data_IF_794340059157
#
_entry.id   IF_794340059157
#
_cell.length_a   1.000
_cell.length_b   1.000
_cell.length_c   1.000
_cell.angle_alpha   90.00
_cell.angle_beta   90.00
_cell.angle_gamma   90.00
#
_symmetry.space_group_name_H-M   'P 1'
#
loop_
_entity.id
_entity.type
_entity.pdbx_description
1 polymer ?
#
# COMPACT_ATOMS: atom_id res chain seq x y z
N UNK A 1 7.23 -2.36 -60.31
CA UNK A 1 7.84 -2.47 -59.42
C UNK A 1 7.39 -1.73 -58.32
N UNK A 2 6.36 -2.10 -57.31
CA UNK A 2 5.44 -0.70 -57.07
C UNK A 2 6.19 -1.01 -55.78
N UNK A 3 6.30 0.33 -55.66
CA UNK A 3 6.99 0.15 -53.66
C UNK A 3 6.53 0.34 -53.02
N UNK A 4 6.06 -0.10 -51.96
CA UNK A 4 4.96 -0.38 -50.50
C UNK A 4 5.66 0.87 -49.54
N UNK A 5 4.95 1.86 -49.69
CA UNK A 5 5.01 2.92 -48.46
C UNK A 5 4.77 2.39 -46.86
N UNK A 6 5.75 2.42 -46.72
CA UNK A 6 5.85 1.54 -44.94
C UNK A 6 5.22 3.60 -44.18
N UNK A 7 3.98 3.31 -43.63
CA UNK A 7 3.62 4.09 -42.99
C UNK A 7 4.06 3.86 -41.40
N UNK A 8 4.97 5.21 -41.24
CA UNK A 8 5.24 4.87 -39.95
C UNK A 8 4.28 5.30 -38.91
N UNK A 9 3.80 4.41 -38.02
CA UNK A 9 2.75 4.80 -37.02
C UNK A 9 3.95 5.63 -35.99
N UNK A 10 2.84 7.19 -35.93
CA UNK A 10 3.93 8.16 -34.83
C UNK A 10 3.45 7.32 -34.16
N UNK A 11 4.61 7.91 -32.76
CA UNK A 11 4.27 7.40 -31.35
C UNK A 11 2.94 8.43 -30.54
N UNK A 12 1.98 7.54 -30.34
CA UNK A 12 0.72 7.87 -29.54
C UNK A 12 1.36 8.07 -28.40
N UNK A 13 1.79 9.47 -27.69
CA UNK A 13 2.27 9.73 -26.70
C UNK A 13 1.20 9.81 -25.56
N UNK A 14 0.64 8.65 -25.10
CA UNK A 14 0.08 8.50 -24.34
C UNK A 14 0.77 8.83 -22.96
N UNK A 15 -0.21 10.38 -22.54
CA UNK A 15 -0.16 11.26 -21.55
C UNK A 15 0.15 10.74 -20.20
N UNK A 16 0.75 10.30 -19.45
CA UNK A 16 0.96 9.59 -18.44
C UNK A 16 0.88 10.68 -17.70
N UNK A 17 -0.36 10.98 -16.94
CA UNK A 17 -0.63 11.64 -15.75
C UNK A 17 -0.02 11.32 -14.23
N UNK A 18 0.84 11.52 -14.67
CA UNK A 18 1.36 11.43 -13.06
C UNK A 18 0.62 12.05 -11.84
N UNK A 19 0.54 11.02 -10.97
CA UNK A 19 -0.10 11.44 -10.04
C UNK A 19 1.30 12.05 -9.13
N UNK A 20 1.42 13.09 -8.36
CA UNK A 20 1.40 13.91 -7.15
C UNK A 20 1.29 13.11 -5.65
N UNK A 21 2.37 13.22 -5.57
CA UNK A 21 2.36 12.72 -3.88
C UNK A 21 1.26 13.24 -2.68
N UNK A 22 0.82 14.76 -3.05
CA UNK A 22 -0.34 15.81 -2.63
C UNK A 22 -1.81 14.81 -2.92
N UNK A 23 -1.70 14.62 -4.06
CA UNK A 23 -2.44 14.01 -5.10
C UNK A 23 -3.35 12.64 -4.03
N UNK A 24 -2.13 11.79 -4.20
CA UNK A 24 -1.79 10.47 -3.53
C UNK A 24 -2.17 10.26 -1.85
N UNK A 25 -1.90 11.40 -1.23
CA UNK A 25 -1.93 11.39 0.31
C UNK A 25 -3.53 11.62 0.38
N UNK A 26 -4.04 12.62 -0.28
CA UNK A 26 -5.46 12.90 -0.77
C UNK A 26 -6.72 11.69 -0.52
N UNK A 27 -6.11 10.66 -1.40
CA UNK A 27 -6.35 9.13 -1.55
C UNK A 27 -6.65 8.60 -0.86
N UNK A 28 -4.90 8.19 0.31
CA UNK A 28 -4.95 7.75 1.96
C UNK A 28 -5.54 8.07 3.17
N UNK A 29 -5.54 9.69 2.96
CA UNK A 29 -6.07 10.29 4.26
C UNK A 29 -7.62 9.66 4.88
N UNK A 30 -8.58 9.46 4.09
CA UNK A 30 -10.17 8.49 4.43
C UNK A 30 -9.58 6.80 4.58
N UNK A 31 -8.47 6.38 4.43
CA UNK A 31 -8.39 5.15 4.34
C UNK A 31 -7.59 4.48 5.69
N UNK A 32 -6.82 5.91 5.75
CA UNK A 32 -6.38 6.01 7.45
C UNK A 32 -7.22 6.51 8.27
N UNK A 33 -7.86 7.56 8.27
CA UNK A 33 -9.13 7.85 9.18
C UNK A 33 -10.23 6.66 9.55
N UNK A 34 -10.41 5.60 8.68
CA UNK A 34 -11.27 4.54 8.61
C UNK A 34 -10.50 3.75 9.96
N UNK A 35 -9.03 3.03 9.64
CA UNK A 35 -8.32 2.92 10.42
C UNK A 35 -8.17 3.22 12.54
N UNK A 36 -8.72 4.91 12.33
CA UNK A 36 -8.65 5.20 13.68
C UNK A 36 -10.34 5.46 14.31
N UNK A 37 -11.06 4.77 12.87
CA UNK A 37 -12.67 5.21 13.44
C UNK A 37 -12.84 3.38 14.10
N UNK A 38 -13.90 3.60 15.60
CA UNK A 38 -14.66 3.00 16.20
C UNK A 38 -15.91 2.82 15.29
N UNK A 39 -16.56 3.89 15.04
CA UNK A 39 -17.95 3.45 15.12
C UNK A 39 -18.05 2.46 13.38
N UNK A 40 -19.04 1.17 13.44
CA UNK A 40 -18.79 0.71 12.39
C UNK A 40 -19.29 1.42 10.84
N UNK A 41 -20.68 2.34 11.18
CA UNK A 41 -21.15 2.84 10.05
C UNK A 41 -20.18 4.04 9.39
N UNK A 42 -20.14 4.59 10.37
CA UNK A 42 -18.85 5.60 9.95
C UNK A 42 -17.96 4.93 8.66
N UNK A 43 -16.67 4.19 10.12
CA UNK A 43 -15.61 3.48 9.08
C UNK A 43 -16.09 3.33 7.84
N UNK A 44 -17.25 2.32 7.36
CA UNK A 44 -17.56 2.51 6.47
C UNK A 44 -17.96 3.24 5.14
N UNK A 45 -18.22 4.28 5.51
CA UNK A 45 -18.39 5.62 4.76
C UNK A 45 -17.00 5.91 4.37
N UNK A 46 -16.06 6.09 5.02
CA UNK A 46 -14.51 6.50 5.01
C UNK A 46 -14.55 5.29 3.99
N UNK A 47 -14.41 4.17 4.44
CA UNK A 47 -14.03 2.91 3.05
C UNK A 47 -14.24 3.03 1.99
N UNK A 48 -15.64 3.76 1.73
CA UNK A 48 -16.41 3.56 0.61
C UNK A 48 -15.69 4.55 0.19
N UNK A 49 -15.37 6.27 0.56
CA UNK A 49 -14.67 7.49 -0.49
C UNK A 49 -13.27 6.85 -0.50
N UNK A 50 -12.03 6.30 0.46
CA UNK A 50 -11.07 5.92 -0.15
C UNK A 50 -10.56 4.98 -1.13
N UNK A 51 -11.81 3.92 -1.06
CA UNK A 51 -11.78 2.49 -1.85
C UNK A 51 -12.60 1.74 -3.11
N UNK A 52 -12.65 1.19 -3.74
CA UNK A 52 -13.76 0.26 -4.83
C UNK A 52 -14.04 -0.48 -3.58
N UNK A 53 -15.84 -0.84 -4.53
CA UNK A 53 -16.70 -1.69 -3.66
C UNK A 53 -16.15 -3.25 -3.69
N UNK A 54 -15.01 -3.33 -4.53
CA UNK A 54 -14.16 -4.98 -4.40
C UNK A 54 -12.62 -4.83 -4.30
N UNK A 55 -12.64 -3.88 -3.35
CA UNK A 55 -10.79 -3.66 -3.05
C UNK A 55 -10.36 -4.75 -2.02
N UNK A 56 -9.02 -5.14 -2.33
CA UNK A 56 -8.51 -6.07 -1.26
C UNK A 56 -7.64 -5.46 -0.48
N UNK A 57 -7.48 -5.99 0.97
CA UNK A 57 -6.48 -5.48 1.99
C UNK A 57 -5.59 -7.43 1.70
N UNK A 58 -4.60 -7.40 1.67
CA UNK A 58 -3.55 -8.66 1.55
C UNK A 58 -3.20 -8.87 3.20
N UNK A 59 -3.45 -9.70 3.80
CA UNK A 59 -3.32 -10.67 4.64
C UNK A 59 -2.21 -11.47 4.53
N UNK A 60 -1.60 -12.19 5.78
CA UNK A 60 -0.64 -13.17 6.47
C UNK A 60 -1.23 -14.43 5.35
N UNK A 61 -2.27 -14.39 5.97
CA UNK A 61 -2.90 -15.88 5.91
C UNK A 61 -4.12 -15.37 5.40
N UNK A 62 -4.73 -14.56 4.48
CA UNK A 62 -5.29 -14.32 3.63
C UNK A 62 -6.29 -12.46 3.43
N UNK A 63 -6.79 -12.77 2.57
CA UNK A 63 -7.73 -11.60 1.51
C UNK A 63 -8.52 -11.54 2.35
N UNK A 64 -8.50 -10.00 2.37
CA UNK A 64 -9.76 -8.97 3.04
C UNK A 64 -10.67 -8.57 1.76
N UNK A 65 -11.72 -8.91 1.27
CA UNK A 65 -11.85 -8.14 0.12
C UNK A 65 -13.17 -7.61 0.58
N UNK A 66 -13.29 -6.78 -0.07
CA UNK A 66 -14.47 -5.46 -0.25
C UNK A 66 -15.48 -4.93 1.43
N UNK A 67 -15.84 -3.55 1.72
CA UNK A 67 -16.10 -2.98 2.33
C UNK A 67 -16.12 -3.82 3.85
N UNK A 68 -17.13 -4.86 3.83
CA UNK A 68 -17.40 -5.58 5.09
C UNK A 68 -16.24 -6.39 5.80
N UNK A 69 -15.47 -7.20 4.81
CA UNK A 69 -14.19 -7.74 5.52
C UNK A 69 -13.15 -6.63 5.92
N UNK A 70 -13.03 -5.83 4.96
CA UNK A 70 -11.78 -4.71 5.41
C UNK A 70 -11.89 -4.00 6.73
N UNK A 71 -13.63 -3.90 6.76
CA UNK A 71 -14.23 -3.16 8.20
C UNK A 71 -13.77 -3.95 9.37
N UNK A 72 -14.16 -5.52 8.74
CA UNK A 72 -14.15 -6.61 10.05
C UNK A 72 -12.79 -6.89 10.34
N UNK A 73 -11.29 -6.51 9.46
CA UNK A 73 -10.25 -6.80 9.65
C UNK A 73 -9.56 -5.51 10.76
N UNK A 74 -10.63 -4.27 10.27
CA UNK A 74 -10.10 -3.11 11.35
C UNK A 74 -10.65 -3.20 12.18
N UNK A 75 -11.78 -3.44 13.00
CA UNK A 75 -12.21 -4.08 13.89
C UNK A 75 -11.46 -5.36 14.53
N UNK A 76 -10.67 -6.29 14.49
CA UNK A 76 -9.51 -6.80 14.30
C UNK A 76 -8.54 -6.32 14.66
N UNK A 77 -8.15 -5.36 14.25
CA UNK A 77 -7.04 -4.68 14.54
C UNK A 77 -7.31 -3.87 15.66
N UNK A 78 -8.43 -3.48 16.08
CA UNK A 78 -9.12 -2.46 17.57
C UNK A 78 -8.56 -3.41 18.52
N UNK A 79 -9.26 -4.34 18.84
CA UNK A 79 -8.99 -5.80 19.23
C UNK A 79 -8.11 -6.17 19.98
N UNK A 80 -7.13 -5.89 19.14
CA UNK A 80 -5.18 -7.22 19.06
C UNK A 80 -4.46 -6.20 19.56
N UNK A 81 -4.93 -4.86 19.14
CA UNK A 81 -3.85 -3.61 19.35
C UNK A 81 -4.78 -2.39 19.99
N UNK A 82 -5.18 -2.65 21.41
CA UNK A 82 -6.04 -1.40 22.28
C UNK A 82 -5.33 -0.32 21.99
N UNK A 83 -5.97 1.13 21.54
CA UNK A 83 -5.23 2.10 21.94
C UNK A 83 -4.21 2.43 20.77
N UNK A 84 -4.33 1.58 20.07
CA UNK A 84 -3.10 1.92 18.80
C UNK A 84 -3.75 1.78 17.64
N UNK A 85 -2.83 3.07 16.80
CA UNK A 85 -3.04 3.98 15.49
C UNK A 85 -2.14 3.15 14.28
N UNK A 86 -2.89 3.18 13.38
CA UNK A 86 -1.91 3.08 12.05
C UNK A 86 -1.89 4.27 12.06
N UNK A 87 -0.07 4.95 11.28
CA UNK A 87 0.05 5.89 10.50
C UNK A 87 1.21 5.80 9.57
N UNK A 88 0.96 7.06 8.70
CA UNK A 88 2.06 7.12 7.79
C UNK A 88 3.40 7.24 8.57
N UNK A 89 4.22 6.88 8.48
CA UNK A 89 6.06 6.84 8.65
C UNK A 89 6.74 7.60 8.22
N UNK A 90 6.47 7.25 6.74
CA UNK A 90 7.42 7.90 5.61
C UNK A 90 6.78 8.59 4.79
N UNK A 91 7.55 8.77 3.64
CA UNK A 91 7.06 9.70 2.09
C UNK A 91 6.69 8.25 1.24
N UNK A 92 6.59 8.65 0.37
CA UNK A 92 5.69 8.12 -0.93
C UNK A 92 6.92 7.50 -1.96
N UNK A 93 7.29 6.01 -2.63
CA UNK A 93 7.57 6.46 -3.75
C UNK A 93 6.05 5.45 -4.78
N UNK A 94 6.06 6.80 -6.13
CA UNK A 94 5.22 6.61 -6.55
C UNK A 94 5.43 5.98 -8.22
N UNK A 95 4.71 5.02 -8.46
CA UNK A 95 4.83 4.39 -10.30
C UNK A 95 3.54 4.66 -10.55
N UNK A 96 2.92 5.35 -11.38
CA UNK A 96 2.17 4.88 -12.46
C UNK A 96 0.50 4.96 -11.35
N UNK A 97 -0.24 4.20 -11.47
CA UNK A 97 -1.12 3.93 -10.48
C UNK A 97 -0.88 3.25 -9.29
N UNK A 98 0.65 3.06 -8.61
CA UNK A 98 0.83 2.67 -7.48
C UNK A 98 1.45 2.91 -6.58
N UNK A 99 1.70 3.14 -5.45
CA UNK A 99 3.23 3.63 -4.04
C UNK A 99 3.50 3.00 -3.47
N UNK A 100 4.48 3.06 -3.06
CA UNK A 100 5.31 2.29 -1.49
C UNK A 100 5.01 3.13 -0.40
N UNK A 101 4.62 2.74 0.68
CA UNK A 101 4.38 3.60 1.77
C UNK A 101 5.03 2.87 2.98
N UNK A 102 5.84 3.90 3.94
CA UNK A 102 5.88 2.99 4.98
C UNK A 102 4.78 3.46 6.13
N UNK A 103 4.35 3.08 6.65
CA UNK A 103 3.55 2.82 7.85
C UNK A 103 3.56 2.41 9.39
N UNK A 104 3.55 3.14 10.33
CA UNK A 104 3.65 2.70 11.84
C UNK A 104 2.53 1.76 12.31
N UNK A 105 2.58 0.93 12.92
CA UNK A 105 1.83 0.84 14.32
C UNK A 105 2.07 1.75 15.93
N UNK A 106 1.32 2.79 16.11
CA UNK A 106 1.81 3.74 17.19
C UNK A 106 0.79 3.33 18.59
N UNK A 107 1.28 3.29 19.58
CA UNK A 107 0.75 3.06 20.64
C UNK A 107 0.40 4.55 20.88
N UNK A 108 -0.39 4.53 22.23
CA UNK A 108 -0.93 5.78 23.12
C UNK A 108 0.25 6.63 23.86
N UNK A 109 1.45 5.87 24.03
CA UNK A 109 2.85 6.63 24.58
C UNK A 109 3.96 7.60 23.44
N UNK A 110 2.71 7.36 22.08
CA UNK A 110 3.71 7.49 20.92
C UNK A 110 5.09 6.85 20.26
N UNK A 111 5.01 5.76 21.22
CA UNK A 111 6.12 5.11 20.39
C UNK A 111 5.67 3.89 19.26
N UNK A 112 6.07 3.60 18.21
CA UNK A 112 5.96 2.90 17.24
C UNK A 112 6.39 0.99 18.04
N UNK A 113 5.23 0.35 17.40
CA UNK A 113 5.10 -0.80 17.92
C UNK A 113 5.64 -1.81 17.33
N UNK A 114 5.56 -1.18 16.04
CA UNK A 114 5.87 -1.72 14.36
C UNK A 114 6.26 -0.98 13.69
N UNK A 115 6.61 -1.42 12.37
CA UNK A 115 6.88 -0.72 11.20
C UNK A 115 6.86 -1.49 10.34
N UNK A 116 6.62 -1.09 9.03
CA UNK A 116 6.20 -1.76 7.95
C UNK A 116 6.06 -0.92 6.44
N UNK A 117 6.23 -1.82 5.43
CA UNK A 117 5.84 -1.03 4.18
C UNK A 117 4.25 -1.70 3.57
N UNK A 118 4.08 -0.91 2.51
CA UNK A 118 3.02 -1.38 1.97
C UNK A 118 2.86 -1.19 0.22
N UNK A 119 2.57 -1.86 -0.61
CA UNK A 119 2.07 -1.85 -1.99
C UNK A 119 0.45 -0.81 -2.15
N UNK A 120 0.25 0.42 -2.90
CA UNK A 120 -1.06 0.75 -2.62
C UNK A 120 -1.54 0.82 -4.26
N UNK A 121 -1.98 0.44 -4.79
CA UNK A 121 -2.79 0.06 -6.48
C UNK A 121 -4.18 0.64 -6.26
N UNK A 122 -4.06 1.54 -7.61
CA UNK A 122 -5.27 2.47 -7.13
C UNK A 122 -6.00 1.91 -8.45
N UNK A 123 -7.32 1.75 -8.43
CA UNK A 123 -8.33 1.55 -10.31
C UNK A 123 -7.96 2.97 -10.77
N UNK A 124 -8.79 2.63 -12.07
CA UNK A 124 -8.96 3.71 -12.88
C UNK A 124 -9.88 5.29 -12.14
N UNK A 125 -10.60 4.85 -11.39
CA UNK A 125 -11.37 5.59 -10.91
C UNK A 125 -10.19 6.66 -9.86
N UNK A 126 -9.42 6.24 -9.55
CA UNK A 126 -8.67 6.74 -8.64
C UNK A 126 -8.31 6.46 -7.24
N UNK A 127 -9.56 5.64 -6.90
CA UNK A 127 -9.53 4.77 -5.44
C UNK A 127 -8.66 3.76 -4.94
N UNK A 128 -7.87 3.16 -3.88
CA UNK A 128 -7.85 2.68 -3.48
C UNK A 128 -7.98 0.87 -3.79
N UNK A 129 -7.72 0.04 -4.72
CA UNK A 129 -8.34 -1.01 -5.46
C UNK A 129 -7.34 -2.25 -4.60
N UNK A 130 -6.15 -2.11 -4.50
CA UNK A 130 -5.06 -3.31 -3.60
C UNK A 130 -4.57 -2.44 -2.47
N UNK A 131 -4.42 -3.09 -1.35
CA UNK A 131 -3.27 -2.81 -0.36
C UNK A 131 -2.43 -4.21 0.18
N UNK A 132 -1.01 -4.12 -0.38
CA UNK A 132 -0.15 -5.42 0.21
C UNK A 132 0.74 -4.69 1.64
N UNK A 133 0.21 -4.99 2.88
CA UNK A 133 1.45 -4.59 3.64
C UNK A 133 1.97 -5.56 3.94
N UNK A 134 3.22 -5.23 4.18
CA UNK A 134 4.40 -5.92 4.89
C UNK A 134 5.08 -5.93 6.00
N UNK A 135 5.02 -6.36 7.30
CA UNK A 135 5.40 -5.78 8.44
C UNK A 135 6.63 -6.51 8.73
N UNK A 136 7.08 -7.67 8.44
CA UNK A 136 7.85 -8.17 8.70
C UNK A 136 9.42 -7.54 7.87
N UNK A 137 10.51 -7.68 8.32
CA UNK A 137 11.91 -7.62 7.88
C UNK A 137 12.12 -8.78 6.80
N UNK A 138 12.97 -8.69 5.72
CA UNK A 138 13.43 -9.32 4.64
C UNK A 138 14.13 -10.69 5.33
N UNK A 139 13.69 -12.00 5.39
CA UNK A 139 13.91 -12.83 5.93
C UNK A 139 15.86 -13.13 4.93
N UNK A 140 17.34 -13.81 5.80
CA UNK A 140 17.88 -13.85 5.20
C UNK A 140 17.79 -15.09 3.84
N UNK A 141 18.32 -14.95 2.72
CA UNK A 141 18.30 -15.62 1.75
C UNK A 141 18.52 -17.21 2.43
N UNK A 142 18.08 -18.16 1.76
CA UNK A 142 18.50 -19.34 1.68
C UNK A 142 19.79 -19.76 1.19
N UNK A 143 20.32 -21.02 2.63
CA UNK A 143 21.32 -21.46 1.96
C UNK A 143 21.32 -22.19 0.41
N UNK A 144 20.23 -22.40 0.08
CA UNK A 144 19.94 -22.87 -1.13
C UNK A 144 20.43 -22.09 -2.34
N UNK A 145 20.38 -20.43 -2.05
CA UNK A 145 20.50 -19.96 -3.34
C UNK A 145 21.04 -19.37 -3.75
N UNK A 146 22.21 -19.76 -5.23
CA UNK A 146 23.06 -19.10 -6.00
C UNK A 146 24.18 -18.10 -5.43
N UNK A 147 25.17 -18.00 -4.82
CA UNK A 147 26.00 -17.12 -4.05
C UNK A 147 26.27 -16.08 -5.40
N UNK A 148 26.78 -16.80 -6.22
CA UNK A 148 26.95 -15.80 -7.65
C UNK A 148 25.80 -14.86 -7.79
N UNK A 149 24.34 -14.74 -7.60
CA UNK A 149 23.37 -14.11 -7.87
C UNK A 149 22.71 -13.12 -6.27
N UNK A 150 23.31 -13.73 -5.61
CA UNK A 150 23.51 -13.24 -3.82
C UNK A 150 23.92 -11.56 -4.14
N UNK A 151 23.59 -11.09 -3.54
CA UNK A 151 23.65 -9.65 -3.47
C UNK A 151 24.50 -9.37 -2.72
N UNK A 152 25.72 -8.01 -2.11
CA UNK A 152 26.41 -8.16 -0.90
C UNK A 152 25.56 -8.14 -0.05
N UNK A 153 26.05 -8.61 1.08
CA UNK A 153 25.19 -8.47 2.74
C UNK A 153 24.71 -6.97 3.16
N UNK A 154 23.34 -6.92 3.51
CA UNK A 154 23.01 -5.57 3.73
C UNK A 154 23.98 -5.08 4.95
N UNK A 155 24.21 -4.02 4.57
CA UNK A 155 24.67 -3.46 6.03
C UNK A 155 23.87 -3.01 7.28
N UNK A 156 23.98 -3.68 8.33
CA UNK A 156 22.53 -3.20 8.88
C UNK A 156 22.66 -1.88 9.79
N UNK A 157 21.55 -1.26 9.61
CA UNK A 157 21.19 0.02 10.29
C UNK A 157 21.38 0.08 11.84
N UNK A 158 22.69 0.37 11.78
CA UNK A 158 23.39 0.67 13.22
C UNK A 158 22.45 1.63 13.76
N UNK A 159 21.50 0.58 14.93
CA UNK A 159 21.06 1.43 16.12
C UNK A 159 21.64 2.57 16.90
N UNK A 160 21.40 3.94 16.60
CA UNK A 160 21.91 4.21 17.23
C UNK A 160 20.96 5.01 18.33
#
# INVERSE_FOLDING_TARGET
MARRSCRTLGPTSLLVVRMDASQFLRILQPYYEAFAEHDAGHRLELLRVAMTPDAEIWGPVRVFSGYAQVSEKISGFHRNSPGCRLVLDTGLNIFLNSARIGSAIVGLDGAARARGEAIIELASDGRIQRVLPFWEEFPPLPASWPRELAGPPRQGTSEA
#
